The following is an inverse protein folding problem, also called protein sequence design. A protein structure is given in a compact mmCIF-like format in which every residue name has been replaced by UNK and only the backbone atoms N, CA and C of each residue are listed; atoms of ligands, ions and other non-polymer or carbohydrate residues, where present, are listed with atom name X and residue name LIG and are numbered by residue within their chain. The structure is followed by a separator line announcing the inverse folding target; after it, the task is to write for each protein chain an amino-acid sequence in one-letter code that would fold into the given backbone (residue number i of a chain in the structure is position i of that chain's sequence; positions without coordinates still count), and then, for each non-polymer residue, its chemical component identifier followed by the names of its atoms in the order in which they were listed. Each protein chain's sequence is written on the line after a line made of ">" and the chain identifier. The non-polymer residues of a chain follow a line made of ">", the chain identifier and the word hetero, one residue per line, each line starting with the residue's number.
data_IF_421042745267
#
_entry.id   IF_421042745267
#
_cell.length_a   1.000
_cell.length_b   1.000
_cell.length_c   1.000
_cell.angle_alpha   90.00
_cell.angle_beta   90.00
_cell.angle_gamma   90.00
#
_symmetry.space_group_name_H-M   'P 1'
#
loop_
_entity.id
_entity.type
_entity.pdbx_description
1 polymer ?
#
# COMPACT_ATOMS: atom_id res chain seq x y z
N UNK A 1 5.21 18.48 8.26
CA UNK A 1 5.64 17.94 7.30
C UNK A 1 6.86 17.43 7.74
N UNK A 2 7.18 15.18 7.40
CA UNK A 2 7.94 14.92 8.01
C UNK A 2 9.16 14.86 6.63
N UNK A 3 10.48 15.06 6.42
CA UNK A 3 11.66 15.13 5.72
C UNK A 3 12.17 13.80 6.29
N UNK A 4 12.87 13.03 4.88
CA UNK A 4 13.37 11.63 4.66
C UNK A 4 14.85 12.29 5.77
N UNK A 5 15.61 11.80 6.44
CA UNK A 5 16.97 11.72 7.05
C UNK A 5 17.38 10.93 6.99
N UNK A 6 18.49 10.61 6.40
CA UNK A 6 19.30 9.31 6.13
C UNK A 6 19.27 8.28 7.31
N UNK A 7 19.51 7.57 7.35
CA UNK A 7 20.55 7.04 8.76
C UNK A 7 21.84 6.59 8.69
N UNK A 8 22.28 6.47 9.98
CA UNK A 8 24.00 6.15 9.55
C UNK A 8 23.90 4.71 8.52
N UNK A 9 23.05 4.11 8.49
CA UNK A 9 23.08 2.87 7.42
C UNK A 9 22.86 3.16 6.14
N UNK A 10 21.88 4.07 6.16
CA UNK A 10 21.32 4.62 4.32
C UNK A 10 22.27 4.47 3.44
N UNK A 11 21.74 4.07 2.22
CA UNK A 11 22.58 3.74 0.78
C UNK A 11 21.59 4.65 0.11
N UNK A 12 22.58 5.85 -0.34
CA UNK A 12 21.62 6.62 -1.53
C UNK A 12 22.31 5.60 -3.14
N UNK A 13 21.38 4.78 -3.36
CA UNK A 13 21.61 4.27 -4.42
C UNK A 13 21.73 5.06 -5.91
N UNK A 14 21.70 6.41 -5.94
CA UNK A 14 21.87 7.21 -6.90
C UNK A 14 20.84 7.12 -8.71
N UNK A 15 19.55 6.13 -7.97
CA UNK A 15 18.96 5.43 -8.94
C UNK A 15 17.58 6.77 -9.14
N UNK A 16 17.39 6.83 -9.81
CA UNK A 16 15.91 7.84 -9.70
C UNK A 16 14.82 6.61 -9.86
N UNK A 17 13.81 7.41 -9.36
CA UNK A 17 12.36 6.42 -9.58
C UNK A 17 11.44 7.61 -9.69
N UNK A 18 10.70 7.01 -10.59
CA UNK A 18 9.16 7.81 -11.14
C UNK A 18 7.81 6.83 -10.94
N UNK A 19 6.94 7.59 -10.15
CA UNK A 19 5.65 6.57 -9.80
C UNK A 19 4.30 8.20 -10.40
N UNK A 20 3.29 7.35 -10.53
CA UNK A 20 1.72 8.02 -10.18
C UNK A 20 1.60 7.13 -9.65
N UNK A 21 0.31 7.88 -8.87
CA UNK A 21 -0.62 6.94 -8.48
C UNK A 21 -1.94 7.97 -8.48
N UNK A 22 -2.92 7.04 -8.50
CA UNK A 22 -4.71 7.93 -8.28
C UNK A 22 -5.04 8.61 -7.31
N UNK A 23 -6.48 8.61 -7.13
CA UNK A 23 -7.33 9.26 -5.63
C UNK A 23 -6.56 10.46 -4.90
N UNK A 24 -5.44 11.18 -5.99
CA UNK A 24 -4.75 12.16 -5.42
C UNK A 24 -5.56 13.74 -4.37
N UNK A 25 -6.77 13.49 -4.78
CA UNK A 25 -7.58 14.43 -3.79
C UNK A 25 -8.49 14.00 -3.45
N UNK A 26 -9.08 14.48 -2.10
CA UNK A 26 -9.64 14.06 -1.27
C UNK A 26 -10.93 13.63 -1.28
N UNK A 27 -11.62 13.56 -2.63
CA UNK A 27 -12.84 13.41 -2.94
C UNK A 27 -12.63 12.25 -3.51
N UNK A 28 -11.63 11.43 -3.68
CA UNK A 28 -11.01 10.18 -4.21
C UNK A 28 -11.05 9.82 -5.78
N UNK A 29 -10.65 11.09 -6.22
CA UNK A 29 -10.27 11.56 -7.91
C UNK A 29 -9.08 12.21 -7.60
N UNK A 30 -8.23 12.32 -9.41
CA UNK A 30 -7.11 12.73 -9.68
C UNK A 30 -5.97 12.04 -9.47
N UNK A 31 -5.14 12.40 -10.29
CA UNK A 31 -3.56 12.04 -10.54
C UNK A 31 -2.51 12.57 -9.51
N UNK A 32 -1.76 11.75 -9.05
CA UNK A 32 -0.22 12.91 -8.74
C UNK A 32 0.86 12.23 -9.10
N UNK A 33 2.23 12.97 -9.37
CA UNK A 33 3.12 12.06 -10.04
C UNK A 33 4.47 12.65 -9.19
N UNK A 34 5.28 11.83 -8.85
CA UNK A 34 6.15 11.88 -7.66
C UNK A 34 7.61 11.33 -8.70
N UNK A 35 8.51 12.38 -9.03
CA UNK A 35 10.24 11.75 -8.66
C UNK A 35 11.12 11.94 -7.72
N UNK A 36 11.93 11.41 -7.76
CA UNK A 36 13.26 11.37 -6.48
C UNK A 36 13.87 10.42 -7.03
N UNK A 37 14.59 10.20 -5.60
CA UNK A 37 15.81 8.97 -5.78
C UNK A 37 16.10 7.99 -4.97
N UNK A 38 15.84 6.86 -5.38
CA UNK A 38 16.06 5.65 -4.63
C UNK A 38 17.05 5.50 -3.45
N UNK A 39 17.03 5.06 -2.29
CA UNK A 39 17.50 4.86 -1.09
C UNK A 39 17.27 3.18 -0.86
N UNK A 40 18.33 2.56 -0.46
CA UNK A 40 17.85 1.46 0.98
C UNK A 40 18.49 1.70 2.54
N UNK A 41 17.21 1.45 3.22
CA UNK A 41 17.62 2.20 4.53
C UNK A 41 17.01 1.19 5.42
N UNK A 42 17.08 1.09 6.60
CA UNK A 42 16.21 0.40 7.42
C UNK A 42 14.46 1.26 8.12
N UNK A 43 13.51 0.01 7.63
CA UNK A 43 12.40 0.60 7.75
C UNK A 43 11.05 -0.26 8.62
N UNK A 44 11.45 0.91 9.61
CA UNK A 44 10.34 -0.59 10.60
C UNK A 44 8.93 0.69 11.03
N UNK A 45 7.89 -0.41 10.79
CA UNK A 45 6.23 -0.05 10.67
C UNK A 45 5.68 -1.04 11.80
N UNK A 46 4.67 -0.87 12.72
CA UNK A 46 3.71 -1.83 13.66
C UNK A 46 5.41 -2.46 14.44
N UNK A 47 6.65 -2.10 14.93
CA UNK A 47 7.52 -2.95 14.99
C UNK A 47 8.14 -3.95 14.77
N UNK A 48 7.57 -3.89 13.33
CA UNK A 48 8.35 -5.02 12.27
C UNK A 48 8.88 -4.25 11.31
N UNK A 49 10.68 -4.57 11.28
CA UNK A 49 11.97 -3.88 10.80
C UNK A 49 12.32 -5.04 9.63
N UNK A 50 12.47 -4.02 8.39
CA UNK A 50 13.22 -4.75 7.42
C UNK A 50 14.06 -3.94 7.11
N UNK A 51 15.79 -4.48 7.47
CA UNK A 51 16.84 -3.89 6.66
C UNK A 51 16.81 -3.50 5.02
N UNK A 52 17.70 -2.60 4.93
CA UNK A 52 18.19 -2.46 3.51
C UNK A 52 17.37 -2.66 2.91
N UNK A 53 15.78 -1.81 3.03
CA UNK A 53 14.15 -1.63 2.16
C UNK A 53 14.85 -0.78 1.01
N UNK A 54 14.73 -1.05 0.11
CA UNK A 54 14.59 0.22 -1.10
C UNK A 54 13.12 1.18 -0.86
N UNK A 55 13.71 1.82 -0.44
CA UNK A 55 12.65 3.75 -0.82
C UNK A 55 12.52 4.67 -1.66
N UNK A 56 11.90 5.21 -2.35
CA UNK A 56 11.71 6.63 -2.92
C UNK A 56 11.85 7.94 -2.07
N UNK A 57 12.83 8.43 -2.31
CA UNK A 57 12.65 9.99 -1.77
C UNK A 57 12.50 10.85 -2.29
N UNK A 58 11.77 11.72 -2.68
CA UNK A 58 10.87 12.04 -3.42
C UNK A 58 12.04 14.04 -3.16
N UNK A 59 11.63 14.69 -4.77
CA UNK A 59 12.26 15.88 -4.81
C UNK A 59 11.12 16.82 -3.81
N UNK A 60 12.21 17.42 -3.02
CA UNK A 60 11.58 18.97 -2.49
C UNK A 60 10.74 19.51 -3.03
N UNK A 61 11.04 19.71 -4.55
CA UNK A 61 9.79 20.34 -5.47
C UNK A 61 8.79 19.50 -5.36
N UNK A 62 8.20 19.08 -4.95
CA UNK A 62 6.89 18.02 -5.13
C UNK A 62 6.16 17.74 -3.95
N UNK A 63 7.09 18.96 -3.06
CA UNK A 63 6.55 18.40 -1.11
C UNK A 63 5.17 19.33 -1.03
N UNK A 64 4.69 19.74 -2.43
CA UNK A 64 3.47 20.78 -2.59
C UNK A 64 2.62 19.57 -2.68
N UNK A 65 2.04 18.25 -2.78
CA UNK A 65 1.43 17.36 -3.18
C UNK A 65 0.06 17.96 -2.36
N UNK A 66 -0.87 17.83 -2.49
CA UNK A 66 -2.41 17.93 -1.73
C UNK A 66 -2.46 16.97 -0.72
N UNK A 67 -1.22 15.79 -1.21
CA UNK A 67 -1.53 14.88 -0.04
C UNK A 67 -1.34 14.90 1.62
N UNK A 68 -2.51 14.67 2.11
CA UNK A 68 -2.52 15.10 3.96
C UNK A 68 -1.26 14.44 4.64
N UNK A 69 -0.75 13.30 4.15
CA UNK A 69 0.52 12.55 4.93
C UNK A 69 1.81 12.78 4.28
N UNK A 70 2.84 12.70 5.08
CA UNK A 70 4.35 12.77 4.68
C UNK A 70 4.87 11.84 3.70
N UNK A 71 4.26 10.61 3.48
CA UNK A 71 4.44 9.48 2.23
C UNK A 71 3.25 8.35 2.12
N UNK A 72 3.77 7.56 1.65
CA UNK A 72 3.12 6.00 0.78
C UNK A 72 3.74 4.85 1.32
N UNK A 73 3.39 4.01 1.79
CA UNK A 73 3.92 2.34 1.85
C UNK A 73 3.03 1.35 1.05
N UNK A 74 3.52 1.10 -0.06
CA UNK A 74 2.96 0.32 -0.73
C UNK A 74 3.01 -1.10 -0.48
N UNK A 75 1.73 -2.20 -0.39
CA UNK A 75 1.80 -3.38 -0.06
C UNK A 75 1.61 -4.31 -0.70
N UNK A 76 1.34 -3.81 -2.34
CA UNK A 76 1.19 -4.39 -3.82
C UNK A 76 1.99 -4.95 -4.00
N UNK A 77 1.93 -5.90 -5.60
CA UNK A 77 3.34 -6.81 -5.68
C UNK A 77 3.77 -5.90 -6.37
N UNK A 78 5.18 -6.39 -6.48
CA UNK A 78 6.73 -5.80 -7.14
C UNK A 78 6.55 -5.59 -8.35
N UNK A 79 5.83 -6.28 -9.06
CA UNK A 79 5.67 -5.86 -10.43
C UNK A 79 4.75 -4.48 -10.55
N UNK A 80 4.65 -3.86 -9.53
CA UNK A 80 4.04 -2.20 -9.58
C UNK A 80 4.73 -1.28 -9.06
N UNK A 81 5.71 -1.78 -8.45
CA UNK A 81 6.61 -0.96 -7.78
C UNK A 81 7.55 -0.27 -9.05
N UNK A 82 8.02 1.01 -8.31
CA UNK A 82 9.22 1.71 -9.62
C UNK A 82 10.10 0.70 -9.15
N UNK A 83 10.86 0.75 -10.38
CA UNK A 83 12.29 0.15 -10.52
C UNK A 83 12.17 -1.53 -10.22
N UNK A 84 11.19 -1.99 -10.17
CA UNK A 84 10.86 -3.50 -9.54
C UNK A 84 11.25 -3.71 -8.50
N UNK A 85 11.49 -2.76 -7.44
CA UNK A 85 11.54 -2.81 -5.90
C UNK A 85 10.91 -3.73 -5.30
N UNK A 86 10.94 -4.53 -4.32
CA UNK A 86 10.83 -5.66 -3.50
C UNK A 86 9.80 -4.90 -2.28
N UNK A 87 8.71 -4.84 -2.13
CA UNK A 87 7.94 -3.60 -1.13
C UNK A 87 8.11 -4.50 0.08
N UNK A 88 8.22 -3.66 1.01
CA UNK A 88 8.56 -3.76 2.52
C UNK A 88 7.38 -5.32 2.77
N UNK A 89 6.10 -5.31 3.03
CA UNK A 89 5.26 -6.22 3.47
C UNK A 89 5.94 -7.76 2.52
N UNK A 90 6.43 -7.57 1.35
CA UNK A 90 7.65 -8.60 0.44
C UNK A 90 8.03 -9.49 1.35
N UNK A 91 9.20 -8.47 1.90
CA UNK A 91 10.61 -8.27 2.30
C UNK A 91 10.30 -9.04 3.88
N UNK A 92 9.14 -8.38 4.61
CA UNK A 92 8.94 -8.92 5.78
C UNK A 92 9.05 -10.54 5.22
N UNK A 93 7.65 -10.88 4.84
CA UNK A 93 7.53 -12.00 4.09
C UNK A 93 8.40 -13.32 3.51
N UNK A 94 9.47 -12.48 2.60
CA UNK A 94 11.05 -13.52 1.86
C UNK A 94 11.71 -13.34 3.08
N UNK A 95 12.11 -12.96 3.85
CA UNK A 95 12.49 -13.01 5.23
C UNK A 95 12.16 -13.46 6.40
N UNK A 96 11.31 -14.03 6.52
CA UNK A 96 10.65 -14.89 7.70
C UNK A 96 10.75 -13.76 8.98
N UNK A 97 9.90 -13.06 8.47
CA UNK A 97 10.22 -11.65 9.82
C UNK A 97 8.74 -11.75 10.17
N UNK A 98 7.94 -12.55 10.26
CA UNK A 98 6.23 -12.54 10.32
C UNK A 98 5.99 -14.02 9.72
N UNK A 99 5.00 -14.30 11.13
CA UNK A 99 4.53 -15.33 11.46
C UNK A 99 3.93 -16.18 10.11
N UNK A 100 3.20 -15.63 9.79
CA UNK A 100 2.08 -15.12 8.27
C UNK A 100 2.07 -14.63 7.49
N UNK A 101 3.04 -14.97 5.96
CA UNK A 101 2.90 -13.98 5.12
C UNK A 101 0.89 -13.00 4.66
N UNK A 102 1.00 -12.53 5.34
CA UNK A 102 -0.68 -11.52 5.59
C UNK A 102 -0.59 -10.50 6.27
N UNK A 103 -1.24 -9.63 5.55
CA UNK A 103 -1.73 -8.37 6.43
C UNK A 103 -3.51 -8.31 6.56
N UNK A 104 -4.27 -7.70 7.22
CA UNK A 104 -5.03 -7.29 7.86
C UNK A 104 -5.24 -5.69 7.52
N UNK A 105 -6.49 -5.19 7.11
CA UNK A 105 -6.96 -3.90 7.48
C UNK A 105 -8.36 -3.88 8.25
N UNK A 106 -8.99 -3.09 9.89
CA UNK A 106 -10.01 -3.14 10.21
C UNK A 106 -9.82 -1.49 9.94
N UNK A 107 -10.70 -1.17 9.20
CA UNK A 107 -10.94 0.75 8.88
C UNK A 107 -12.14 0.81 9.95
N UNK A 108 -13.02 2.10 10.37
CA UNK A 108 -13.65 2.35 10.87
C UNK A 108 -14.18 3.87 10.48
N UNK A 109 -15.41 4.33 10.08
CA UNK A 109 -15.73 5.96 9.77
C UNK A 109 -15.40 6.84 10.73
N UNK A 110 -14.71 6.63 11.69
CA UNK A 110 -14.26 8.32 12.85
C UNK A 110 -12.35 7.89 12.67
N UNK A 111 -12.17 7.56 11.32
CA UNK A 111 -11.15 8.33 10.88
C UNK A 111 -10.08 7.18 11.85
N UNK A 112 -10.37 6.52 12.16
CA UNK A 112 -9.09 5.25 12.66
C UNK A 112 -9.56 3.95 12.00
N UNK A 113 -8.26 3.19 12.54
CA UNK A 113 -8.21 1.55 12.04
C UNK A 113 -7.20 1.24 12.42
N UNK A 114 -6.81 -0.43 12.52
CA UNK A 114 -5.92 -1.03 12.61
C UNK A 114 -5.29 -1.76 11.06
N UNK A 115 -3.73 -1.94 11.11
CA UNK A 115 -3.30 -2.68 10.49
C UNK A 115 -2.57 -3.92 11.10
N UNK A 116 -3.19 -4.92 10.98
CA UNK A 116 -2.51 -6.09 11.77
C UNK A 116 -1.61 -6.98 10.70
N UNK A 117 -0.47 -7.13 10.71
CA UNK A 117 0.58 -8.02 9.75
C UNK A 117 1.11 -9.21 10.78
N UNK A 118 1.68 -10.14 9.72
CA UNK A 118 1.76 -11.21 10.50
C UNK A 118 0.67 -12.65 10.96
N UNK A 119 0.00 -11.98 11.00
CA UNK A 119 -1.58 -12.86 11.78
C UNK A 119 -2.65 -12.60 11.73
N UNK A 120 -3.86 -12.75 12.04
CA UNK A 120 -4.95 -12.72 11.78
C UNK A 120 -5.72 -12.48 13.46
N UNK A 121 -5.97 -11.08 14.23
CA UNK A 121 -6.78 -10.63 14.96
C UNK A 121 -8.15 -11.21 14.84
N UNK A 122 -8.19 -11.57 15.49
CA UNK A 122 -10.01 -12.23 15.15
C UNK A 122 -11.07 -11.26 16.26
N UNK A 123 -10.32 -10.59 17.18
CA UNK A 123 -10.94 -9.62 18.13
C UNK A 123 -11.42 -8.26 16.89
N UNK A 124 -10.93 -8.22 15.64
CA UNK A 124 -11.44 -6.96 15.00
C UNK A 124 -12.41 -7.29 14.50
N UNK A 125 -13.17 -8.46 14.16
CA UNK A 125 -14.30 -8.90 12.95
C UNK A 125 -15.08 -9.77 13.79
N UNK A 126 -16.13 -9.99 13.07
CA UNK A 126 -17.05 -10.73 13.93
C UNK A 126 -17.82 -11.81 12.66
N UNK A 127 -17.54 -13.06 13.40
CA UNK A 127 -17.75 -13.94 12.69
C UNK A 127 -16.78 -14.77 11.82
N UNK A 128 -17.25 -15.47 10.28
CA UNK A 128 -15.89 -16.04 9.30
C UNK A 128 -15.55 -15.15 8.31
N UNK A 129 -14.39 -15.05 8.02
CA UNK A 129 -14.40 -14.42 6.99
C UNK A 129 -14.42 -15.18 5.62
N UNK A 130 -14.62 -14.35 4.36
CA UNK A 130 -15.00 -15.13 3.07
C UNK A 130 -13.78 -15.05 2.63
N UNK A 131 -13.56 -16.28 1.83
CA UNK A 131 -12.23 -16.28 1.23
C UNK A 131 -12.69 -16.04 -0.21
N UNK A 132 -11.73 -15.27 -1.41
CA UNK A 132 -12.45 -15.33 -2.74
C UNK A 132 -10.84 -16.01 -3.22
N UNK A 133 -10.67 -16.61 -5.10
CA UNK A 133 -9.95 -17.38 -5.64
C UNK A 133 -9.44 -16.00 -5.99
N UNK A 134 -7.83 -15.75 -6.05
CA UNK A 134 -7.21 -14.28 -6.14
C UNK A 134 -6.84 -14.68 -7.72
N UNK A 135 -7.43 -13.49 -8.05
CA UNK A 135 -7.32 -13.30 -9.74
C UNK A 135 -5.95 -12.78 -10.32
N UNK A 136 -4.83 -11.89 -8.90
CA UNK A 136 -3.90 -11.20 -9.12
C UNK A 136 -3.84 -10.82 -8.02
N UNK A 137 -3.10 -10.52 -7.38
CA UNK A 137 -2.47 -10.10 -5.99
C UNK A 137 -2.94 -8.54 -5.69
N UNK A 138 -4.30 -8.44 -4.48
CA UNK A 138 -5.18 -7.88 -3.96
C UNK A 138 -6.02 -7.59 -5.12
N UNK A 139 -6.69 -8.91 -6.11
CA UNK A 139 -8.03 -8.45 -7.14
C UNK A 139 -8.88 -9.97 -7.23
N UNK A 140 -9.40 -9.48 -7.23
CA UNK A 140 -10.81 -10.87 -7.55
C UNK A 140 -11.55 -10.31 -8.56
N UNK A 141 -12.20 -11.73 -8.73
CA UNK A 141 -13.52 -11.57 -9.63
C UNK A 141 -14.49 -11.31 -8.59
N UNK A 142 -16.02 -10.58 -9.26
CA UNK A 142 -16.96 -9.92 -8.46
C UNK A 142 -18.04 -9.75 -9.59
N UNK A 143 -19.15 -9.89 -8.96
CA UNK A 143 -20.40 -9.53 -9.73
C UNK A 143 -20.84 -8.02 -9.43
N UNK A 144 -20.95 -6.71 -9.68
CA UNK A 144 -21.82 -5.89 -9.87
C UNK A 144 -23.01 -6.09 -9.58
N UNK A 145 -24.05 -5.94 -8.23
CA UNK A 145 -25.43 -5.60 -8.20
C UNK A 145 -25.79 -4.64 -7.57
N UNK A 146 -26.89 -3.97 -7.94
CA UNK A 146 -27.35 -2.37 -7.81
C UNK A 146 -28.80 -2.87 -7.66
N UNK A 147 -29.42 -2.67 -6.67
CA UNK A 147 -31.31 -2.62 -6.11
C UNK A 147 -31.74 -4.56 -7.09
N UNK A 148 -30.72 -5.30 -6.86
CA UNK A 148 -30.50 -6.61 -7.19
C UNK A 148 -30.56 -7.01 -8.47
N UNK A 149 -30.24 -6.02 -9.17
CA UNK A 149 -30.17 -6.50 -10.59
C UNK A 149 -28.39 -6.06 -10.88
N UNK A 150 -28.13 -7.27 -11.70
CA UNK A 150 -26.67 -7.83 -12.04
C UNK A 150 -26.02 -6.48 -12.90
N UNK A 151 -25.30 -5.23 -12.98
CA UNK A 151 -24.90 -4.47 -13.98
C UNK A 151 -24.02 -5.31 -14.68
N UNK A 152 -23.35 -5.91 -13.80
CA UNK A 152 -21.92 -6.46 -14.55
C UNK A 152 -21.35 -7.93 -13.75
N UNK A 153 -21.04 -8.70 -14.52
CA UNK A 153 -20.47 -9.96 -14.32
C UNK A 153 -19.50 -10.15 -14.25
N UNK A 154 -18.56 -10.80 -13.54
CA UNK A 154 -17.16 -11.18 -13.45
C UNK A 154 -15.95 -9.94 -13.73
N UNK A 155 -16.36 -8.77 -13.09
CA UNK A 155 -15.62 -7.81 -13.08
C UNK A 155 -14.68 -8.00 -12.10
N UNK A 156 -13.24 -7.34 -12.95
CA UNK A 156 -11.96 -7.57 -11.60
C UNK A 156 -12.39 -6.22 -10.61
N UNK A 157 -12.28 -6.73 -9.37
CA UNK A 157 -12.19 -6.08 -8.49
C UNK A 157 -10.60 -6.14 -7.24
N UNK A 158 -10.49 -4.80 -7.98
CA UNK A 158 -9.24 -4.23 -6.74
C UNK A 158 -9.60 -3.89 -4.92
N UNK A 159 -8.47 -4.57 -4.09
CA UNK A 159 -8.95 -4.09 -2.92
C UNK A 159 -7.72 -2.93 -2.62
N UNK A 160 -8.09 -1.52 -3.07
CA UNK A 160 -7.31 -0.47 -2.71
C UNK A 160 -7.27 0.07 -1.76
N UNK A 161 -6.55 -0.10 -0.21
CA UNK A 161 -6.78 0.79 0.86
C UNK A 161 -6.05 2.35 0.76
N UNK A 162 -5.46 2.87 -0.48
CA UNK A 162 -5.14 4.35 -0.66
C UNK A 162 -6.20 4.93 -1.53
N UNK A 163 -7.14 4.32 -1.64
CA UNK A 163 -8.53 5.37 -2.38
C UNK A 163 -9.75 4.94 -1.42
N UNK A 164 -10.26 6.25 -1.18
CA UNK A 164 -11.93 6.57 -0.10
C UNK A 164 -12.92 6.66 -0.60
N UNK A 165 -12.92 6.04 -2.40
CA UNK A 165 -13.80 5.50 -2.72
C UNK A 165 -14.46 4.63 -3.80
N UNK A 166 -15.48 3.91 -4.09
CA UNK A 166 -15.17 2.85 -5.37
C UNK A 166 -15.66 3.57 -6.66
N UNK A 167 -14.27 3.32 -7.71
CA UNK A 167 -14.24 3.53 -8.66
C UNK A 167 -14.05 2.80 -10.27
N UNK A 168 -14.86 2.51 -11.19
CA UNK A 168 -15.11 1.74 -12.00
C UNK A 168 -16.09 2.32 -13.27
#
# INVERSE_FOLDING_TARGET
>A
MGLYKPSKDSVDTKEPFAIAYGTAQSNGTGSAFINGTLYRDTVTLAGLTVENQTLGVANESQSSTNYPHDGIIGFGAQRFAANNATSWFHNLCANGLVDECRFGLALNDANSGSLVVGTLDSGLFDGDLTKTPIAEEWFTYGDVVVGGQTLEKNAIVEFDSGSTTIVG
#
